data_IF_696209736262
#
_entry.id   IF_696209736262
#
_cell.length_a   1.000
_cell.length_b   1.000
_cell.length_c   1.000
_cell.angle_alpha   90.00
_cell.angle_beta   90.00
_cell.angle_gamma   90.00
#
_symmetry.space_group_name_H-M   'P 1'
#
loop_
_entity.id
_entity.type
_entity.pdbx_description
1 polymer ?
#
# COMPACT_ATOMS: atom_id res chain seq x y z
N UNK A 1 7.56 -7.63 27.33
CA UNK A 1 7.83 -7.30 29.06
C UNK A 1 8.34 -7.60 30.06
N UNK A 2 8.42 -9.06 29.80
CA UNK A 2 10.31 -9.84 30.68
C UNK A 2 11.30 -8.96 30.32
N UNK A 3 11.67 -8.67 29.25
CA UNK A 3 12.96 -8.47 28.68
C UNK A 3 13.32 -6.87 28.85
N UNK A 4 12.42 -6.46 29.32
CA UNK A 4 12.34 -4.74 29.30
C UNK A 4 12.78 -4.57 31.14
N UNK A 5 11.48 -5.68 31.65
CA UNK A 5 11.84 -5.81 33.49
C UNK A 5 13.66 -6.00 33.79
N UNK A 6 13.71 -7.06 33.12
CA UNK A 6 15.68 -7.39 33.18
C UNK A 6 16.59 -6.82 32.93
N UNK A 7 16.27 -5.71 31.93
CA UNK A 7 17.30 -5.02 31.74
C UNK A 7 17.06 -3.85 32.61
N UNK A 8 15.66 -3.44 33.35
CA UNK A 8 15.67 -2.06 33.99
C UNK A 8 16.39 -2.67 35.18
N UNK A 9 16.66 -4.12 36.16
CA UNK A 9 16.90 -4.47 37.33
C UNK A 9 18.34 -5.00 37.01
N UNK A 10 19.08 -4.68 36.00
CA UNK A 10 20.65 -4.56 35.41
C UNK A 10 20.87 -3.30 35.53
N UNK A 11 20.19 -2.46 35.35
CA UNK A 11 20.63 -0.69 34.90
C UNK A 11 20.52 -0.35 36.19
N UNK A 12 19.51 -0.91 37.09
CA UNK A 12 19.50 -0.17 38.46
C UNK A 12 21.12 -0.80 39.39
N UNK A 13 22.05 -1.76 38.93
CA UNK A 13 23.32 -2.04 39.46
C UNK A 13 24.41 -1.17 38.51
N UNK A 14 23.69 -1.01 37.00
CA UNK A 14 25.03 -0.49 36.01
C UNK A 14 24.01 0.52 35.69
N UNK A 15 23.91 1.61 36.16
CA UNK A 15 23.22 2.79 35.25
C UNK A 15 24.02 3.00 34.14
N UNK A 16 25.30 2.89 34.11
CA UNK A 16 25.69 3.86 33.13
C UNK A 16 26.19 2.64 31.42
N UNK A 17 25.64 1.90 31.97
CA UNK A 17 25.90 1.03 30.65
C UNK A 17 25.21 0.66 29.41
N UNK A 18 26.43 0.98 28.59
CA UNK A 18 25.78 1.40 27.18
C UNK A 18 24.97 0.56 26.46
N UNK A 19 25.26 -0.95 25.91
CA UNK A 19 24.78 -2.01 25.82
C UNK A 19 23.70 -2.48 26.31
N UNK A 20 23.48 -1.97 27.24
CA UNK A 20 22.22 -2.89 28.42
C UNK A 20 20.84 -1.50 27.95
N UNK A 21 21.30 -0.24 28.37
CA UNK A 21 20.39 1.46 27.77
C UNK A 21 20.11 0.14 26.06
N UNK A 22 20.94 0.28 25.29
CA UNK A 22 20.96 0.20 23.67
C UNK A 22 19.66 -1.18 23.66
N UNK A 23 20.05 -2.44 24.42
CA UNK A 23 18.48 -3.09 24.36
C UNK A 23 17.61 -3.05 25.09
N UNK A 24 17.94 -2.43 25.76
CA UNK A 24 16.20 -1.95 26.79
C UNK A 24 15.77 -1.20 25.25
N UNK A 25 16.20 0.57 24.91
CA UNK A 25 15.81 0.82 23.77
C UNK A 25 15.06 0.09 22.66
N UNK A 26 15.72 -1.12 22.12
CA UNK A 26 15.19 -2.05 21.38
C UNK A 26 14.08 -2.65 21.75
N UNK A 27 13.81 -3.23 22.91
CA UNK A 27 12.58 -3.76 23.38
C UNK A 27 11.55 -2.76 23.33
N UNK A 28 11.59 -1.76 23.98
CA UNK A 28 10.81 -0.60 24.21
C UNK A 28 10.35 -0.09 22.81
N UNK A 29 10.63 -0.08 21.60
CA UNK A 29 10.50 0.38 20.50
C UNK A 29 9.97 -0.72 19.85
N UNK A 30 9.81 -2.18 20.80
CA UNK A 30 9.04 -3.24 19.90
C UNK A 30 8.00 -3.55 20.87
N UNK A 31 7.85 -2.74 21.99
CA UNK A 31 6.90 -2.74 22.96
C UNK A 31 5.81 -1.49 22.47
N UNK A 32 6.23 -0.86 21.47
CA UNK A 32 5.39 0.11 20.81
C UNK A 32 5.76 1.71 22.25
N UNK A 33 6.68 1.13 22.89
CA UNK A 33 7.33 2.65 23.86
C UNK A 33 7.74 3.26 23.07
N UNK A 34 8.00 3.80 21.87
CA UNK A 34 8.66 4.70 20.94
C UNK A 34 9.77 5.96 21.62
N UNK A 35 8.89 6.80 22.63
CA UNK A 35 9.71 7.70 23.35
C UNK A 35 11.02 7.50 24.09
N UNK A 36 10.22 6.38 24.78
CA UNK A 36 11.58 5.88 26.04
C UNK A 36 12.11 5.29 25.80
N UNK A 37 12.14 4.33 24.35
CA UNK A 37 13.26 3.82 23.44
C UNK A 37 14.79 5.18 22.87
N UNK A 38 13.81 6.35 22.33
CA UNK A 38 14.61 7.19 22.28
C UNK A 38 15.63 7.57 23.77
N UNK A 39 14.51 7.84 24.24
CA UNK A 39 15.63 8.09 25.82
C UNK A 39 16.68 7.05 26.15
N UNK A 40 16.57 5.73 25.88
CA UNK A 40 17.29 5.00 26.60
C UNK A 40 18.86 4.98 25.38
N UNK A 41 18.30 4.83 24.12
CA UNK A 41 19.34 5.09 22.73
C UNK A 41 20.13 6.27 23.33
N UNK A 42 19.53 7.28 23.53
CA UNK A 42 20.32 8.42 23.72
C UNK A 42 21.59 8.39 24.73
N UNK A 43 21.15 7.52 25.85
CA UNK A 43 22.00 7.44 27.23
C UNK A 43 22.64 6.34 26.53
N UNK A 44 22.48 5.47 25.86
CA UNK A 44 23.71 4.63 25.16
C UNK A 44 24.50 4.88 24.63
N UNK A 45 24.13 6.07 23.86
CA UNK A 45 25.15 7.28 22.63
C UNK A 45 26.10 7.87 23.80
N UNK A 46 25.36 8.41 25.01
CA UNK A 46 26.09 9.24 25.78
C UNK A 46 27.25 8.26 26.33
N UNK A 47 27.16 6.55 26.94
CA UNK A 47 28.30 6.23 27.07
C UNK A 47 29.11 5.77 26.39
N UNK A 48 28.65 5.39 24.92
CA UNK A 48 29.56 5.23 24.09
C UNK A 48 29.53 6.05 22.67
N UNK A 49 29.99 7.22 22.47
CA UNK A 49 29.71 8.22 21.33
C UNK A 49 30.25 8.04 20.40
N UNK A 50 30.97 7.03 19.82
CA UNK A 50 32.25 6.76 18.38
C UNK A 50 31.65 5.21 18.02
N UNK A 51 30.27 4.60 18.56
CA UNK A 51 29.79 3.38 18.19
C UNK A 51 28.99 3.36 16.91
N UNK A 52 29.14 3.41 15.99
CA UNK A 52 28.47 3.04 15.03
C UNK A 52 27.07 2.51 15.08
N UNK A 53 26.77 1.56 15.61
CA UNK A 53 25.77 1.10 15.71
C UNK A 53 24.42 1.74 16.81
N UNK A 54 25.19 2.08 17.74
CA UNK A 54 24.75 3.20 18.69
C UNK A 54 23.56 3.83 18.01
N UNK A 55 24.79 5.05 17.16
CA UNK A 55 24.00 5.56 15.96
C UNK A 55 22.46 5.45 15.02
N UNK A 56 23.23 4.19 14.63
CA UNK A 56 21.99 3.49 13.71
C UNK A 56 20.83 3.30 14.27
N UNK A 57 20.95 2.77 15.66
CA UNK A 57 20.03 2.45 16.85
C UNK A 57 19.23 3.68 17.30
N UNK A 58 19.92 4.64 17.27
CA UNK A 58 19.35 5.87 17.85
C UNK A 58 18.22 6.52 16.61
N UNK A 59 18.75 6.75 15.28
CA UNK A 59 18.28 6.62 13.89
C UNK A 59 16.94 5.94 14.11
N UNK A 60 17.39 4.46 13.78
CA UNK A 60 15.81 3.94 14.15
C UNK A 60 15.11 4.23 14.79
N UNK A 61 15.16 4.51 16.64
CA UNK A 61 13.90 4.84 17.36
C UNK A 61 13.82 6.76 16.71
N UNK A 62 14.65 7.34 16.38
CA UNK A 62 13.87 9.12 15.98
C UNK A 62 13.02 8.87 14.62
N UNK A 63 13.52 7.33 14.14
CA UNK A 63 12.43 7.21 12.60
C UNK A 63 11.17 6.87 13.01
N UNK A 64 10.92 6.09 14.38
CA UNK A 64 9.71 5.67 14.52
C UNK A 64 8.92 6.33 15.20
N UNK A 65 9.41 7.56 15.73
CA UNK A 65 8.69 8.98 16.07
C UNK A 65 8.52 10.07 15.16
N UNK A 66 8.98 9.95 13.78
CA UNK A 66 8.77 10.90 12.35
C UNK A 66 9.83 11.65 13.01
N UNK A 67 10.67 11.82 13.63
CA UNK A 67 11.69 13.00 13.88
C UNK A 67 12.76 12.32 13.00
N UNK A 68 12.51 12.95 11.26
CA UNK A 68 13.04 12.26 10.22
C UNK A 68 14.64 12.42 9.84
N UNK A 69 14.58 14.32 10.69
CA UNK A 69 15.79 15.26 10.24
C UNK A 69 16.97 14.42 11.33
N UNK A 70 16.87 14.33 12.57
CA UNK A 70 17.64 13.96 13.30
C UNK A 70 18.23 12.46 12.80
N UNK A 71 17.11 11.37 12.93
CA UNK A 71 17.38 10.25 12.15
C UNK A 71 18.45 9.93 11.05
N UNK A 72 18.28 11.14 10.19
CA UNK A 72 18.91 11.19 9.14
C UNK A 72 20.89 11.74 9.39
N UNK A 73 20.51 12.60 10.50
CA UNK A 73 22.07 13.18 10.85
C UNK A 73 22.66 11.64 11.71
N UNK A 74 21.90 11.15 12.26
CA UNK A 74 22.45 10.24 13.15
C UNK A 74 22.82 8.59 12.24
N UNK A 75 22.60 8.52 10.92
CA UNK A 75 22.66 7.59 10.34
C UNK A 75 23.68 7.91 9.56
N UNK A 76 23.86 9.34 8.95
CA UNK A 76 25.02 9.48 8.34
C UNK A 76 26.10 9.15 8.99
N UNK A 77 26.03 10.37 10.68
CA UNK A 77 27.15 9.45 12.05
C UNK A 77 27.81 8.24 11.84
N UNK A 78 26.66 7.32 11.67
CA UNK A 78 26.65 5.70 11.60
C UNK A 78 27.65 5.46 10.79
N UNK A 79 27.78 5.56 9.44
CA UNK A 79 28.66 5.28 8.14
C UNK A 79 29.57 6.19 7.94
N UNK A 80 29.66 7.39 8.70
CA UNK A 80 31.26 7.91 8.66
C UNK A 80 31.64 7.16 9.98
N UNK A 81 31.36 6.68 10.32
CA UNK A 81 32.17 6.23 11.87
C UNK A 81 32.37 4.86 11.07
N UNK A 82 31.57 3.89 10.31
CA UNK A 82 32.04 3.02 9.86
C UNK A 82 31.63 2.81 8.45
N UNK A 83 32.70 2.63 7.45
CA UNK A 83 32.81 3.13 5.56
C UNK A 83 32.10 1.15 5.58
N UNK A 84 31.83 0.68 6.38
CA UNK A 84 31.94 -1.12 5.83
C UNK A 84 30.42 -1.66 6.73
N UNK A 85 29.98 -0.39 7.25
CA UNK A 85 28.89 -1.70 8.17
C UNK A 85 27.46 -0.70 6.80
N UNK A 86 27.22 -2.69 6.51
CA UNK A 86 26.09 -2.53 5.59
C UNK A 86 24.51 -2.38 6.16
N UNK A 87 24.50 -2.46 7.57
CA UNK A 87 23.07 -1.93 7.97
C UNK A 87 22.92 -0.95 8.34
N UNK A 88 24.57 -0.30 8.19
CA UNK A 88 24.53 1.67 8.86
C UNK A 88 23.59 2.35 7.58
N UNK A 89 24.14 1.38 6.66
CA UNK A 89 23.98 2.45 4.94
C UNK A 89 22.50 2.03 4.80
N UNK A 90 22.17 0.57 5.34
CA UNK A 90 20.43 -0.01 4.94
C UNK A 90 19.45 0.63 5.65
N UNK A 91 19.46 1.42 7.12
CA UNK A 91 19.13 2.13 7.86
C UNK A 91 19.08 3.24 7.65
N UNK A 92 20.41 3.84 6.80
CA UNK A 92 19.79 5.19 5.97
C UNK A 92 19.03 4.86 5.31
N UNK A 93 19.28 4.83 3.93
CA UNK A 93 18.17 3.90 3.08
C UNK A 93 16.79 4.21 3.62
N UNK A 94 16.77 3.54 4.55
CA UNK A 94 14.76 3.38 4.84
C UNK A 94 14.36 4.95 5.66
N UNK A 95 15.52 5.71 6.08
CA UNK A 95 15.28 6.70 6.21
C UNK A 95 15.39 7.74 5.36
N UNK A 96 15.88 7.74 4.41
CA UNK A 96 15.77 8.42 2.78
C UNK A 96 15.05 8.54 2.49
N UNK A 97 14.34 7.26 2.37
CA UNK A 97 13.15 6.41 1.40
C UNK A 97 11.80 7.10 1.89
N UNK A 98 11.42 7.48 3.08
CA UNK A 98 10.86 7.78 4.26
C UNK A 98 10.58 9.38 3.98
N UNK A 99 11.87 10.02 3.74
CA UNK A 99 11.81 11.57 3.39
C UNK A 99 11.55 11.88 2.14
N UNK A 100 11.50 10.60 1.30
CA UNK A 100 11.24 11.19 -0.21
C UNK A 100 12.42 11.07 -1.07
N UNK A 101 13.45 10.75 -0.47
CA UNK A 101 14.96 11.20 -1.01
C UNK A 101 15.58 9.65 -1.87
N UNK A 102 15.08 9.48 -2.64
CA UNK A 102 14.97 8.22 -3.40
C UNK A 102 16.34 8.15 -4.23
N UNK A 103 16.95 9.04 -4.63
CA UNK A 103 18.43 8.95 -5.23
C UNK A 103 19.09 8.07 -4.44
N UNK A 104 19.13 8.96 -3.37
CA UNK A 104 20.22 9.23 -2.13
C UNK A 104 19.81 7.53 -1.37
N UNK A 105 18.22 7.19 -1.46
CA UNK A 105 18.55 5.84 -0.60
C UNK A 105 18.59 5.05 -1.85
N UNK A 106 18.30 4.58 -2.94
CA UNK A 106 18.95 4.02 -3.89
C UNK A 106 20.27 3.85 -3.83
N UNK A 107 21.13 4.88 -3.58
CA UNK A 107 22.70 4.62 -3.32
C UNK A 107 23.12 4.11 -1.96
N UNK A 108 22.62 4.62 -1.15
CA UNK A 108 22.51 3.53 -0.23
C UNK A 108 22.10 2.07 -0.06
N UNK A 109 21.22 1.99 -0.39
CA UNK A 109 20.54 0.42 -0.88
C UNK A 109 21.96 -0.25 -1.58
N UNK A 110 22.68 0.24 -2.67
CA UNK A 110 23.34 -0.11 -3.57
C UNK A 110 24.35 -0.31 -2.69
N UNK A 111 24.87 0.83 -1.78
CA UNK A 111 26.17 0.38 -0.79
C UNK A 111 26.04 -0.87 0.02
N UNK A 112 25.13 -0.75 0.79
CA UNK A 112 24.78 -2.14 1.19
C UNK A 112 24.85 -3.26 0.89
N UNK A 113 24.18 -3.51 -0.23
CA UNK A 113 24.44 -4.51 -1.42
C UNK A 113 25.72 -4.86 -1.70
N UNK A 114 26.18 -3.93 -1.78
CA UNK A 114 27.97 -4.26 -2.12
C UNK A 114 28.78 -4.51 -0.98
N UNK A 115 28.42 -4.48 0.50
CA UNK A 115 28.70 -4.81 1.48
C UNK A 115 28.18 -6.45 1.66
N UNK A 116 27.26 -6.50 1.70
CA UNK A 116 26.40 -7.88 2.14
C UNK A 116 25.42 -8.56 0.18
N UNK A 117 26.06 -8.68 -0.35
CA UNK A 117 25.20 -9.39 -1.83
C UNK A 117 24.38 -9.90 -0.96
N UNK A 118 24.47 -11.01 0.01
CA UNK A 118 23.08 -12.20 0.07
C UNK A 118 21.85 -11.26 1.22
N UNK A 119 22.07 -10.37 1.36
CA UNK A 119 20.87 -9.41 2.42
C UNK A 119 19.78 -9.59 0.90
N UNK A 120 18.46 -10.17 1.39
CA UNK A 120 17.46 -10.58 0.82
C UNK A 120 16.57 -9.17 1.01
N UNK A 121 16.48 -9.05 2.54
CA UNK A 121 16.00 -7.80 2.51
C UNK A 121 16.20 -6.60 1.91
N UNK A 122 17.20 -6.32 2.10
CA UNK A 122 17.80 -5.40 1.19
C UNK A 122 17.81 -4.75 -0.43
N UNK A 123 17.79 -6.05 -0.57
CA UNK A 123 17.57 -6.07 -2.18
C UNK A 123 15.93 -5.83 -2.07
N UNK A 124 14.89 -5.81 -1.15
CA UNK A 124 13.55 -6.19 -1.92
C UNK A 124 13.29 -4.58 -1.91
N UNK A 125 14.40 -3.56 -0.76
CA UNK A 125 13.69 -2.42 0.22
C UNK A 125 14.20 -0.97 -1.59
N UNK A 126 15.43 -2.12 -2.03
CA UNK A 126 15.71 -1.43 -2.72
C UNK A 126 14.94 -1.81 -4.06
N UNK A 127 14.29 -2.47 -4.37
CA UNK A 127 13.65 -2.74 -5.54
C UNK A 127 12.18 -1.87 -5.29
N UNK A 128 11.79 -1.70 -4.13
CA UNK A 128 10.88 -0.91 -3.69
C UNK A 128 11.34 0.72 -3.74
N UNK A 129 12.31 1.06 -3.32
CA UNK A 129 12.75 2.48 -3.79
C UNK A 129 12.84 2.80 -5.60
N UNK A 130 13.11 1.98 -6.15
CA UNK A 130 13.28 2.01 -7.51
C UNK A 130 11.85 1.70 -8.07
N UNK A 131 10.21 1.45 -7.70
CA UNK A 131 9.33 1.75 -7.96
C UNK A 131 8.82 2.72 -7.65
N UNK A 132 9.28 3.13 -6.19
CA UNK A 132 8.94 4.50 -6.09
C UNK A 132 9.08 5.87 -6.82
N UNK A 133 10.42 5.58 -7.47
CA UNK A 133 11.27 6.38 -8.51
C UNK A 133 10.40 6.32 -9.81
N UNK A 134 9.93 5.38 -10.09
CA UNK A 134 9.07 5.09 -11.52
C UNK A 134 9.74 4.40 -12.06
N UNK A 135 11.05 3.84 -11.64
CA UNK A 135 11.93 2.72 -12.57
C UNK A 135 11.51 1.75 -12.54
N UNK A 136 10.40 1.14 -13.28
CA UNK A 136 9.63 -0.33 -13.35
C UNK A 136 10.21 -1.36 -14.06
N UNK A 137 11.13 -1.48 -15.14
CA UNK A 137 11.71 -2.48 -15.27
C UNK A 137 12.52 -3.11 -14.46
N UNK A 138 13.76 -2.27 -13.98
CA UNK A 138 14.69 -2.36 -12.91
C UNK A 138 13.82 -2.48 -12.07
N UNK A 139 12.98 -2.03 -11.18
CA UNK A 139 12.38 -2.39 -9.89
C UNK A 139 11.87 -3.78 -10.09
N UNK A 140 10.65 -4.33 -11.16
CA UNK A 140 10.16 -5.22 -10.76
C UNK A 140 11.37 -6.69 -11.18
N UNK A 141 12.00 -6.07 -12.16
CA UNK A 141 13.32 -7.42 -12.31
C UNK A 141 13.86 -7.46 -11.09
N UNK A 142 14.41 -6.54 -10.23
CA UNK A 142 15.01 -6.82 -8.54
C UNK A 142 14.28 -7.11 -7.70
N UNK A 143 12.48 -6.64 -7.74
CA UNK A 143 11.37 -7.35 -7.00
C UNK A 143 11.20 -8.67 -7.08
N UNK A 144 11.92 -9.35 -8.01
CA UNK A 144 11.37 -11.30 -8.52
C UNK A 144 12.55 -11.90 -6.93
N UNK A 145 13.18 -11.41 -6.43
CA UNK A 145 14.34 -11.42 -5.15
C UNK A 145 13.56 -12.05 -4.14
N UNK A 146 11.64 -11.16 -3.55
CA UNK A 146 10.80 -11.44 -2.90
C UNK A 146 10.76 -13.44 -2.83
N UNK A 147 10.41 -13.69 -3.88
CA UNK A 147 9.89 -15.40 -3.97
C UNK A 147 10.99 -15.98 -3.14
N UNK A 148 11.93 -15.25 -2.75
CA UNK A 148 12.98 -16.27 -1.78
C UNK A 148 13.00 -15.81 -0.39
N UNK A 149 12.19 -14.94 0.06
CA UNK A 149 11.89 -15.01 1.38
C UNK A 149 10.93 -15.56 2.60
N UNK A 150 10.97 -16.44 3.30
CA UNK A 150 9.80 -16.82 4.08
C UNK A 150 8.72 -16.29 3.85
N UNK A 151 8.59 -15.34 4.22
CA UNK A 151 7.21 -14.54 4.25
C UNK A 151 6.66 -14.47 2.89
N UNK A 152 7.45 -15.01 1.62
CA UNK A 152 6.74 -15.14 0.48
C UNK A 152 6.46 -16.47 0.23
N UNK A 153 5.28 -17.24 0.63
CA UNK A 153 5.47 -18.38 0.50
C UNK A 153 5.35 -18.59 -1.70
N UNK A 154 5.47 -19.16 -1.99
CA UNK A 154 5.39 -19.66 -3.74
C UNK A 154 5.04 -20.99 -3.51
N UNK A 155 3.87 -20.89 -4.20
CA UNK A 155 2.83 -22.49 -4.33
C UNK A 155 3.93 -23.33 -4.95
N UNK A 156 3.86 -24.83 -4.55
CA UNK A 156 4.30 -25.61 -5.08
C UNK A 156 4.07 -26.65 -5.89
N UNK A 157 4.10 -26.11 -7.35
CA UNK A 157 3.44 -26.44 -8.68
C UNK A 157 4.32 -27.42 -8.96
N UNK A 158 3.48 -28.56 -9.86
CA UNK A 158 4.53 -29.59 -10.82
C UNK A 158 4.99 -29.03 -12.07
N UNK A 159 4.21 -28.03 -12.93
CA UNK A 159 4.06 -27.17 -13.84
C UNK A 159 5.45 -26.14 -13.66
N UNK A 160 5.72 -26.15 -14.75
CA UNK A 160 7.21 -24.86 -14.82
C UNK A 160 6.08 -23.20 -14.49
N UNK A 161 6.96 -22.73 -13.71
CA UNK A 161 6.67 -21.01 -14.09
C UNK A 161 6.82 -20.37 -15.34
N UNK A 162 6.13 -20.07 -15.39
CA UNK A 162 6.32 -18.84 -16.64
C UNK A 162 7.58 -17.81 -16.77
N UNK A 163 7.98 -17.85 -17.59
CA UNK A 163 9.68 -17.01 -18.18
C UNK A 163 9.04 -16.07 -19.05
N UNK A 164 8.12 -15.68 -19.52
CA UNK A 164 7.92 -14.65 -20.40
C UNK A 164 8.25 -14.95 -22.50
N UNK A 165 8.53 -16.28 -22.05
CA UNK A 165 8.24 -17.18 -23.48
C UNK A 165 6.85 -17.21 -23.88
N UNK A 166 6.64 -18.34 -25.22
CA UNK A 166 5.33 -17.86 -26.22
C UNK A 166 4.67 -18.68 -25.62
N UNK A 167 3.02 -17.97 -25.16
CA UNK A 167 2.04 -18.93 -24.37
C UNK A 167 1.21 -19.50 -25.76
N UNK A 168 0.92 -19.41 -27.08
CA UNK A 168 0.25 -19.55 -28.22
C UNK A 168 -0.50 -21.52 -27.53
N UNK A 169 -1.75 -21.16 -27.56
CA UNK A 169 -2.31 -22.49 -27.03
C UNK A 169 -2.40 -23.13 -25.88
N UNK A 170 -1.14 -22.45 -25.11
CA UNK A 170 -0.92 -22.85 -23.51
C UNK A 170 -2.33 -22.43 -22.64
N UNK A 171 -2.05 -23.24 -21.85
CA UNK A 171 -3.17 -23.03 -20.18
C UNK A 171 -2.12 -22.52 -19.14
N UNK A 172 -2.29 -21.13 -18.69
CA UNK A 172 -1.50 -20.28 -17.85
C UNK A 172 -2.32 -19.99 -16.64
N UNK A 173 -1.88 -20.53 -15.10
CA UNK A 173 -2.26 -20.39 -14.21
C UNK A 173 -2.06 -18.76 -13.50
N UNK A 174 -2.45 -17.99 -13.45
CA UNK A 174 -1.67 -17.02 -12.53
C UNK A 174 -2.44 -16.81 -11.18
N UNK A 175 -1.63 -16.52 -10.08
CA UNK A 175 -1.85 -16.75 -8.87
C UNK A 175 -1.39 -15.72 -7.90
N UNK A 176 -2.47 -15.19 -7.28
CA UNK A 176 -2.32 -14.16 -5.81
C UNK A 176 -0.91 -14.29 -4.99
N UNK A 177 0.04 -13.50 -4.43
CA UNK A 177 0.72 -13.96 -3.81
C UNK A 177 0.53 -12.71 -2.55
N UNK A 178 0.29 -11.71 -2.70
CA UNK A 178 0.28 -10.24 -1.96
C UNK A 178 -1.62 -10.49 -1.24
N UNK A 179 -2.45 -9.26 -1.37
CA UNK A 179 -2.99 -9.11 -0.66
C UNK A 179 -4.18 -8.37 -2.09
N UNK A 180 -5.43 -7.95 -1.81
CA UNK A 180 -6.54 -8.01 -2.75
C UNK A 180 -6.33 -6.38 -4.01
N UNK A 181 -5.64 -5.77 -3.13
CA UNK A 181 -4.92 -4.57 -4.17
C UNK A 181 -4.40 -5.35 -5.11
N UNK A 182 -3.21 -6.06 -5.16
CA UNK A 182 -2.35 -6.35 -5.92
C UNK A 182 -3.34 -7.34 -6.90
N UNK A 183 -4.25 -8.44 -6.62
CA UNK A 183 -5.16 -9.05 -7.89
C UNK A 183 -5.63 -7.66 -8.68
N UNK A 184 -6.23 -6.81 -7.62
CA UNK A 184 -7.29 -5.76 -8.87
C UNK A 184 -6.15 -5.03 -9.45
N UNK A 185 -4.69 -4.63 -9.08
CA UNK A 185 -4.00 -4.11 -9.84
C UNK A 185 -3.78 -4.80 -10.90
N UNK A 186 -2.73 -6.13 -10.97
CA UNK A 186 -2.45 -6.60 -11.68
C UNK A 186 -3.08 -7.81 -12.97
N UNK A 187 -4.33 -7.96 -12.19
CA UNK A 187 -5.04 -8.93 -13.39
C UNK A 187 -5.33 -8.39 -14.70
N UNK A 188 -5.03 -6.74 -15.21
CA UNK A 188 -4.92 -6.18 -16.15
C UNK A 188 -3.74 -6.74 -17.35
N UNK A 189 -2.86 -7.11 -16.87
CA UNK A 189 -2.14 -8.50 -17.34
C UNK A 189 -2.77 -9.64 -18.59
N UNK A 190 -3.59 -9.85 -17.79
CA UNK A 190 -4.37 -11.02 -18.36
C UNK A 190 -4.78 -10.89 -19.95
N UNK A 191 -5.18 -9.58 -20.06
CA UNK A 191 -5.75 -9.09 -21.17
C UNK A 191 -4.64 -9.42 -21.95
N UNK A 192 -3.35 -9.00 -21.98
CA UNK A 192 -1.81 -9.08 -22.56
C UNK A 192 -1.40 -10.53 -22.85
N UNK A 193 -1.67 -11.62 -21.58
CA UNK A 193 -1.54 -13.26 -22.21
C UNK A 193 -2.35 -13.59 -22.63
N UNK A 194 -4.10 -13.20 -22.62
CA UNK A 194 -5.33 -13.26 -23.94
C UNK A 194 -4.00 -13.33 -25.18
N UNK A 195 -3.90 -12.02 -25.70
CA UNK A 195 -3.50 -11.68 -26.53
C UNK A 195 -2.10 -12.57 -27.33
N UNK A 196 -2.04 -12.96 -26.20
CA UNK A 196 -0.60 -13.82 -26.96
C UNK A 196 -1.14 -15.33 -27.09
N UNK A 197 -2.45 -15.55 -27.27
CA UNK A 197 -2.84 -16.88 -27.38
C UNK A 197 -3.30 -17.65 -26.41
N UNK A 198 -3.33 -17.38 -24.98
CA UNK A 198 -2.72 -18.08 -24.27
C UNK A 198 -4.84 -18.53 -23.60
N UNK A 199 -4.57 -19.27 -22.96
CA UNK A 199 -6.24 -19.64 -21.91
C UNK A 199 -5.43 -19.21 -20.61
N UNK A 200 -6.20 -18.23 -19.84
CA UNK A 200 -5.81 -17.65 -18.80
C UNK A 200 -6.76 -18.08 -17.93
N UNK A 201 -6.36 -18.65 -16.88
CA UNK A 201 -6.82 -19.46 -14.91
C UNK A 201 -6.58 -18.31 -14.15
N UNK A 202 -7.56 -17.36 -13.71
CA UNK A 202 -6.96 -16.68 -11.75
C UNK A 202 -7.66 -18.04 -11.30
N UNK A 203 -6.35 -17.58 -10.07
CA UNK A 203 -6.81 -18.42 -8.97
C UNK A 203 -6.85 -16.67 -8.37
N UNK A 204 -8.10 -17.07 -7.08
CA UNK A 204 -8.27 -15.70 -6.40
C UNK A 204 -8.57 -16.18 -5.30
N UNK A 205 -9.19 -14.60 -4.29
CA UNK A 205 -9.61 -14.70 -2.83
C UNK A 205 -10.93 -14.82 -3.08
N UNK A 206 -12.07 -16.03 -2.83
CA UNK A 206 -13.18 -15.32 -2.49
C UNK A 206 -13.89 -14.43 -2.95
N UNK A 207 -13.64 -13.62 -2.21
CA UNK A 207 -14.56 -11.99 -2.12
C UNK A 207 -14.30 -11.51 -4.00
N UNK A 208 -13.08 -11.92 -4.34
CA UNK A 208 -13.03 -11.52 -6.16
C UNK A 208 -13.73 -12.36 -7.02
N UNK A 209 -13.86 -13.78 -6.80
CA UNK A 209 -14.63 -14.70 -7.62
C UNK A 209 -15.30 -13.60 -8.78
N UNK A 210 -16.45 -13.69 -8.11
CA UNK A 210 -17.67 -13.09 -9.05
C UNK A 210 -17.25 -11.90 -9.85
N UNK A 211 -16.30 -10.85 -9.09
CA UNK A 211 -16.43 -9.80 -10.30
C UNK A 211 -15.15 -10.11 -11.67
N UNK A 212 -14.62 -11.62 -11.33
CA UNK A 212 -13.19 -11.72 -12.53
C UNK A 212 -14.35 -12.33 -12.88
N UNK A 213 -14.86 -13.24 -13.12
CA UNK A 213 -15.73 -14.07 -13.61
C UNK A 213 -16.75 -12.87 -14.62
N UNK A 214 -16.79 -12.01 -14.77
CA UNK A 214 -17.45 -10.88 -15.33
C UNK A 214 -16.69 -10.10 -16.65
N UNK A 215 -15.10 -10.84 -16.73
CA UNK A 215 -14.05 -9.84 -17.48
C UNK A 215 -13.82 -11.40 -18.42
N UNK A 216 -13.74 -10.34 -19.68
CA UNK A 216 -14.15 -11.45 -20.73
C UNK A 216 -12.44 -11.55 -21.46
N UNK A 217 -11.63 -11.04 -21.29
CA UNK A 217 -10.26 -12.09 -21.11
C UNK A 217 -9.32 -12.99 -20.15
N UNK A 218 -10.86 -13.53 -19.31
CA UNK A 218 -10.70 -14.59 -18.04
C UNK A 218 -10.81 -15.61 -18.77
N UNK A 219 -10.72 -17.14 -19.17
CA UNK A 219 -11.10 -17.86 -19.31
C UNK A 219 -11.72 -18.64 -18.19
N UNK A 220 -11.31 -18.76 -17.15
CA UNK A 220 -11.02 -19.56 -16.19
C UNK A 220 -10.84 -18.95 -14.60
N UNK A 221 -12.08 -18.80 -13.42
CA UNK A 221 -12.03 -17.97 -12.21
C UNK A 221 -12.15 -19.04 -11.03
N UNK A 222 -11.15 -19.35 -10.27
CA UNK A 222 -11.24 -20.39 -9.03
C UNK A 222 -10.72 -19.70 -8.21
N UNK A 223 -11.39 -19.91 -7.25
CA UNK A 223 -11.33 -19.37 -5.68
C UNK A 223 -10.47 -20.42 -5.12
N UNK A 224 -9.41 -19.31 -4.28
CA UNK A 224 -8.47 -20.09 -2.93
C UNK A 224 -9.16 -21.66 -2.34
N UNK A 225 -8.84 -22.34 -2.19
CA UNK A 225 -9.50 -23.94 -1.68
C UNK A 225 -10.45 -24.74 -2.67
N UNK A 226 -10.30 -24.61 -3.83
CA UNK A 226 -11.21 -24.92 -4.92
C UNK A 226 -10.45 -25.87 -5.48
N UNK A 227 -10.88 -26.71 -6.69
CA UNK A 227 -10.08 -27.75 -6.92
C UNK A 227 -9.36 -27.02 -8.07
N UNK A 228 -7.86 -26.92 -8.60
CA UNK A 228 -7.39 -26.41 -9.90
C UNK A 228 -7.47 -27.13 -11.19
N UNK A 229 -8.15 -26.76 -12.41
CA UNK A 229 -8.43 -27.03 -13.35
C UNK A 229 -6.46 -27.45 -13.60
N UNK A 230 -6.57 -27.82 -15.01
CA UNK A 230 -5.23 -28.51 -15.62
C UNK A 230 -4.92 -27.73 -15.86
N UNK A 231 -3.16 -26.68 -15.79
CA UNK A 231 -2.53 -25.77 -16.36
C UNK A 231 -1.51 -26.28 -17.07
N UNK A 232 -0.27 -25.82 -17.86
CA UNK A 232 0.98 -26.08 -19.01
C UNK A 232 1.91 -25.53 -17.76
N UNK A 233 1.73 -24.21 -17.39
CA UNK A 233 3.00 -22.86 -16.64
C UNK A 233 1.31 -22.45 -15.88
N UNK A 234 2.63 -21.53 -14.88
CA UNK A 234 2.03 -20.60 -13.84
C UNK A 234 3.02 -19.49 -13.39
N UNK A 235 2.35 -18.01 -12.89
CA UNK A 235 3.07 -17.15 -12.81
C UNK A 235 2.41 -16.32 -11.89
N UNK A 236 3.04 -15.58 -10.52
CA UNK A 236 2.64 -14.64 -9.66
C UNK A 236 1.84 -13.60 -10.19
N UNK A 237 0.68 -13.03 -10.23
CA UNK A 237 0.54 -11.86 -10.71
C UNK A 237 1.34 -10.83 -10.80
N UNK A 238 2.23 -10.64 -9.73
CA UNK A 238 3.05 -9.24 -9.11
C UNK A 238 4.37 -9.35 -9.81
N UNK A 239 4.36 -10.91 -10.57
CA UNK A 239 5.62 -10.87 -11.52
C UNK A 239 4.91 -9.97 -13.32
N UNK A 240 3.86 -10.63 -13.25
CA UNK A 240 3.23 -10.09 -14.73
C UNK A 240 4.11 -8.28 -14.99
N UNK A 241 4.06 -7.87 -14.58
CA UNK A 241 5.17 -6.77 -15.00
C UNK A 241 6.06 -6.47 -15.39
N UNK A 242 7.29 -7.64 -14.98
CA UNK A 242 8.36 -8.06 -15.20
C UNK A 242 7.85 -8.77 -16.95
N UNK A 243 7.53 -9.86 -16.58
CA UNK A 243 7.33 -10.56 -17.74
C UNK A 243 7.07 -10.12 -18.95
N UNK A 244 5.80 -9.39 -18.69
CA UNK A 244 5.31 -8.81 -19.76
C UNK A 244 6.10 -7.01 -20.25
N UNK A 245 7.36 -7.11 -19.22
CA UNK A 245 8.32 -5.87 -19.63
C UNK A 245 7.29 -4.11 -19.84
N UNK A 246 6.59 -4.31 -18.61
CA UNK A 246 4.94 -3.31 -18.63
C UNK A 246 6.24 -1.62 -18.57
N UNK A 247 5.81 -1.09 -19.04
CA UNK A 247 5.67 1.07 -18.79
C UNK A 247 4.88 1.27 -18.70
N UNK A 248 5.06 2.88 -17.81
CA UNK A 248 3.96 3.26 -17.73
C UNK A 248 2.83 4.47 -18.89
N UNK A 249 3.82 4.06 -20.23
CA UNK A 249 2.81 4.49 -21.09
C UNK A 249 2.00 4.20 -21.83
N UNK A 250 2.69 2.57 -22.00
CA UNK A 250 1.40 1.70 -22.02
C UNK A 250 0.43 1.16 -21.32
N UNK A 251 0.74 1.18 -19.91
CA UNK A 251 -0.64 1.31 -18.21
C UNK A 251 -1.09 2.08 -18.64
N UNK A 252 -1.06 3.91 -18.71
CA UNK A 252 -1.94 4.61 -18.98
C UNK A 252 -2.67 5.04 -20.33
N UNK A 253 -2.37 4.32 -21.23
CA UNK A 253 -3.03 4.45 -22.58
C UNK A 253 -4.14 3.33 -22.03
N UNK A 254 -4.03 2.48 -21.66
CA UNK A 254 -5.12 1.19 -21.19
C UNK A 254 -6.66 1.99 -20.87
N UNK A 255 -7.51 1.85 -21.59
CA UNK A 255 -8.97 1.58 -21.07
C UNK A 255 -9.42 1.52 -19.79
N UNK A 256 -10.38 1.33 -18.89
CA UNK A 256 -10.86 0.56 -18.04
C UNK A 256 -10.96 -1.19 -18.33
N UNK A 257 -10.26 -2.05 -17.13
CA UNK A 257 -10.02 -3.27 -17.53
C UNK A 257 -10.99 -4.36 -16.40
N UNK A 258 -11.65 -3.28 -15.52
CA UNK A 258 -12.69 -4.05 -14.95
C UNK A 258 -14.22 -3.26 -14.84
N UNK A 259 -15.26 -3.83 -14.67
CA UNK A 259 -16.69 -3.54 -14.98
C UNK A 259 -17.37 -4.49 -13.51
N UNK A 260 -18.50 -3.80 -13.51
CA UNK A 260 -19.65 -4.46 -12.80
C UNK A 260 -20.31 -5.63 -13.42
N UNK A 261 -20.70 -6.19 -12.57
CA UNK A 261 -21.31 -7.17 -13.59
C UNK A 261 -22.78 -6.93 -13.82
N UNK A 262 -23.46 -7.48 -14.80
CA UNK A 262 -24.68 -6.85 -15.24
C UNK A 262 -25.63 -7.06 -14.36
N UNK A 263 -26.17 -8.31 -13.75
CA UNK A 263 -26.63 -8.47 -12.71
C UNK A 263 -26.30 -8.00 -11.24
N UNK A 264 -27.18 -6.99 -10.77
CA UNK A 264 -26.39 -6.73 -9.08
C UNK A 264 -28.46 -6.37 -8.71
N UNK A 265 -27.46 -6.33 -7.32
CA UNK A 265 -28.96 -6.08 -6.30
C UNK A 265 -28.40 -4.65 -5.68
N UNK A 266 -27.61 -4.05 -5.80
CA UNK A 266 -27.14 -2.61 -5.01
C UNK A 266 -27.94 -1.78 -5.93
N UNK A 267 -28.21 -0.77 -5.49
CA UNK A 267 -29.59 0.73 -6.64
C UNK A 267 -29.03 1.74 -5.26
N UNK A 268 -28.02 2.19 -5.31
CA UNK A 268 -28.05 3.85 -5.30
C UNK A 268 -29.28 4.48 -5.28
N UNK A 269 -29.37 5.48 -4.72
CA UNK A 269 -30.85 6.31 -4.10
C UNK A 269 -30.02 7.37 -5.04
N UNK A 270 -31.23 8.55 -5.60
CA UNK A 270 -31.34 9.79 -6.60
C UNK A 270 -32.04 10.27 -5.00
N UNK A 271 -31.16 11.80 -5.23
CA UNK A 271 -32.11 12.80 -4.51
C UNK A 271 -32.20 14.10 -5.96
N UNK A 272 -33.39 14.59 -6.14
CA UNK A 272 -33.36 15.41 -7.88
C UNK A 272 -32.78 16.61 -7.57
N UNK A 273 -32.19 16.76 -6.68
CA UNK A 273 -31.15 18.52 -6.00
C UNK A 273 -29.96 18.00 -6.34
N UNK A 274 -29.62 16.38 -5.95
CA UNK A 274 -28.10 16.54 -5.77
C UNK A 274 -27.53 16.42 -7.41
N UNK A 275 -26.66 16.95 -7.14
CA UNK A 275 -25.23 16.93 -8.54
C UNK A 275 -24.40 16.06 -8.41
N UNK A 276 -23.91 15.41 -7.14
CA UNK A 276 -23.07 14.17 -7.26
C UNK A 276 -23.27 13.61 -6.21
N UNK A 277 -22.92 12.15 -6.79
CA UNK A 277 -23.03 11.13 -5.84
C UNK A 277 -21.71 10.38 -5.30
N UNK A 278 -21.42 10.89 -4.06
CA UNK A 278 -19.73 10.52 -3.35
C UNK A 278 -19.86 9.16 -3.12
N UNK A 279 -19.06 8.38 -3.16
CA UNK A 279 -18.45 7.22 -2.29
C UNK A 279 -17.33 7.85 -1.38
N UNK A 280 -17.51 7.07 0.15
CA UNK A 280 -16.46 7.27 0.92
C UNK A 280 -16.12 6.05 1.56
N UNK A 281 -14.58 5.66 1.84
CA UNK A 281 -13.99 5.02 2.50
C UNK A 281 -12.88 5.26 3.76
N UNK A 282 -13.15 5.73 4.81
CA UNK A 282 -11.87 6.08 5.69
C UNK A 282 -10.99 5.29 6.54
N UNK A 283 -11.07 4.04 6.65
CA UNK A 283 -10.78 3.42 7.48
C UNK A 283 -10.43 1.37 6.87
N UNK A 284 -9.10 1.80 7.17
CA UNK A 284 -8.07 0.54 7.00
C UNK A 284 -9.03 -0.67 7.46
N UNK A 285 -9.27 -1.92 7.55
CA UNK A 285 -9.70 -2.96 8.46
C UNK A 285 -8.55 -3.65 9.24
N UNK A 286 -8.57 -3.68 10.66
CA UNK A 286 -7.53 -3.82 11.35
C UNK A 286 -6.65 -4.97 11.47
N UNK A 287 -5.14 -4.90 11.49
CA UNK A 287 -4.75 -5.91 11.44
C UNK A 287 -2.86 -5.71 11.10
N UNK A 288 -2.33 -4.61 10.67
CA UNK A 288 -1.44 -3.95 10.24
C UNK A 288 -1.25 -2.57 10.72
N UNK A 289 0.34 -2.66 11.77
CA UNK A 289 0.33 -1.59 12.21
C UNK A 289 0.58 0.01 10.66
N UNK A 290 0.48 -0.70 9.89
CA UNK A 290 0.71 0.79 8.98
C UNK A 290 -1.43 1.45 8.43
N UNK A 291 -2.08 0.10 8.90
CA UNK A 291 -3.61 0.54 8.97
C UNK A 291 -3.89 1.71 9.59
N UNK A 292 -2.87 2.25 10.75
CA UNK A 292 -3.58 3.46 11.34
C UNK A 292 -2.82 4.63 10.41
N UNK A 293 -1.74 4.45 10.35
CA UNK A 293 -1.34 5.51 9.26
C UNK A 293 -1.40 5.79 8.31
N UNK A 294 -2.92 5.27 7.18
CA UNK A 294 -3.42 5.41 6.29
C UNK A 294 -5.22 5.57 6.49
N UNK A 295 -5.23 5.49 7.91
CA UNK A 295 -6.80 5.40 8.42
C UNK A 295 -7.06 7.34 8.29
N UNK A 296 -8.21 7.36 8.57
CA UNK A 296 -8.71 8.88 8.34
C UNK A 296 -9.96 8.91 9.60
N UNK A 297 -9.92 9.93 10.06
CA UNK A 297 -11.40 9.77 11.03
C UNK A 297 -12.29 10.28 10.46
N UNK A 298 -13.47 9.45 10.68
CA UNK A 298 -15.26 9.85 9.84
C UNK A 298 -15.38 11.31 10.17
N UNK A 299 -14.92 11.89 11.03
CA UNK A 299 -15.59 13.19 11.28
C UNK A 299 -15.02 14.20 10.26
N UNK A 300 -13.60 13.80 9.63
CA UNK A 300 -13.25 14.67 8.31
C UNK A 300 -14.49 14.60 7.11
N UNK A 301 -14.79 13.32 6.70
CA UNK A 301 -15.57 12.86 5.62
C UNK A 301 -16.89 13.65 6.25
N UNK A 302 -17.51 13.37 7.28
CA UNK A 302 -18.66 14.18 7.67
C UNK A 302 -18.74 15.55 7.75
N UNK A 303 -17.47 16.58 8.15
CA UNK A 303 -17.39 18.01 7.63
C UNK A 303 -17.79 18.07 5.93
N UNK A 304 -17.36 17.10 5.24
CA UNK A 304 -17.71 17.51 3.70
C UNK A 304 -19.59 17.36 3.49
N UNK A 305 -19.54 16.52 4.23
CA UNK A 305 -21.51 15.90 3.94
C UNK A 305 -22.53 17.20 4.13
N UNK A 306 -22.42 18.27 4.41
CA UNK A 306 -23.24 19.23 4.91
C UNK A 306 -23.78 19.90 3.43
N UNK A 307 -23.05 19.73 2.45
CA UNK A 307 -23.77 20.32 1.30
C UNK A 307 -24.97 19.68 0.60
N UNK A 308 -26.31 20.14 0.27
CA UNK A 308 -27.47 19.46 0.12
C UNK A 308 -27.62 19.30 -1.21
N UNK A 309 -26.51 19.56 -2.08
CA UNK A 309 -26.36 19.08 -3.47
C UNK A 309 -25.28 18.20 -3.57
N UNK A 310 -24.82 17.37 -2.52
CA UNK A 310 -23.60 16.08 -2.76
C UNK A 310 -24.84 15.12 -1.70
N UNK A 311 -24.22 14.08 -2.65
CA UNK A 311 -24.93 12.38 -1.64
C UNK A 311 -23.86 11.92 -1.48
N UNK A 312 -23.66 11.94 -0.13
CA UNK A 312 -22.32 10.87 0.57
C UNK A 312 -23.23 9.15 0.51
N UNK A 313 -22.49 8.44 0.16
CA UNK A 313 -22.37 6.84 0.19
C UNK A 313 -21.69 6.15 0.99
N UNK A 314 -21.30 5.67 2.08
CA UNK A 314 -20.29 4.75 3.02
C UNK A 314 -20.12 3.52 1.81
N UNK A 315 -19.38 3.04 1.32
CA UNK A 315 -18.79 1.53 1.03
C UNK A 315 -18.34 1.02 2.19
N UNK A 316 -17.82 1.29 3.54
CA UNK A 316 -17.09 1.48 4.48
C UNK A 316 -17.75 -0.19 5.03
N UNK A 317 -17.02 -1.22 5.24
CA UNK A 317 -17.55 -2.16 6.09
C UNK A 317 -16.25 -2.46 6.84
N UNK A 318 -17.05 -3.43 8.07
CA UNK A 318 -16.27 -3.89 9.02
C UNK A 318 -16.62 -3.07 10.41
N UNK A 319 -15.31 -3.07 11.06
CA UNK A 319 -16.23 -2.57 12.79
C UNK A 319 -16.01 -0.96 12.56
N UNK A 320 -15.59 -0.37 11.60
CA UNK A 320 -15.70 0.96 11.46
C UNK A 320 -16.88 1.39 10.75
N UNK A 321 -18.15 0.93 10.33
CA UNK A 321 -19.05 0.90 9.55
C UNK A 321 -19.90 1.38 10.64
N UNK A 322 -19.62 1.00 12.16
CA UNK A 322 -20.81 1.32 13.25
C UNK A 322 -20.35 3.80 13.45
N UNK A 323 -19.53 3.94 12.57
CA UNK A 323 -18.70 5.05 12.85
C UNK A 323 -20.24 6.15 12.38
N UNK A 324 -20.67 5.94 11.59
CA UNK A 324 -21.69 6.54 11.09
C UNK A 324 -22.87 6.21 11.49
N UNK A 325 -23.07 5.28 12.59
CA UNK A 325 -24.10 5.30 13.97
C UNK A 325 -23.69 6.24 15.20
N UNK A 326 -22.60 6.16 15.75
CA UNK A 326 -21.73 6.59 16.43
C UNK A 326 -21.79 8.18 17.04
N UNK A 327 -21.91 9.06 15.13
CA UNK A 327 -21.67 10.29 15.19
C UNK A 327 -23.55 10.90 15.03
N UNK A 328 -24.25 10.19 14.64
CA UNK A 328 -25.59 10.18 14.32
C UNK A 328 -25.67 10.45 12.75
N UNK A 329 -24.75 10.25 11.76
CA UNK A 329 -24.79 10.86 10.43
C UNK A 329 -25.68 10.25 9.29
N UNK A 330 -26.71 9.13 9.79
CA UNK A 330 -27.44 8.78 8.94
C UNK A 330 -28.63 9.69 8.27
N UNK A 331 -28.47 10.72 8.54
CA UNK A 331 -29.26 11.36 7.31
C UNK A 331 -28.48 12.59 6.71
N UNK A 332 -27.24 11.88 6.59
CA UNK A 332 -25.75 12.56 5.61
C UNK A 332 -25.44 11.85 5.04
N UNK A 333 -24.91 10.45 5.31
CA UNK A 333 -24.10 9.61 4.63
C UNK A 333 -25.26 8.56 4.70
N UNK A 334 -25.22 7.99 3.35
CA UNK A 334 -26.16 6.70 3.20
C UNK A 334 -24.94 5.52 3.49
N UNK A 335 -25.50 4.52 4.29
CA UNK A 335 -24.71 3.44 4.67
C UNK A 335 -25.23 2.24 3.33
N UNK A 336 -24.91 1.98 2.53
CA UNK A 336 -24.64 0.99 1.32
C UNK A 336 -23.46 -0.43 1.52
N UNK A 337 -22.43 -0.05 2.66
CA UNK A 337 -21.54 -0.91 2.96
C UNK A 337 -21.97 -2.13 3.78
N UNK A 338 -23.15 -2.35 4.10
CA UNK A 338 -24.10 -3.31 5.00
C UNK A 338 -24.12 -4.08 3.83
N UNK A 339 -24.57 -3.88 2.83
CA UNK A 339 -25.24 -4.59 1.64
C UNK A 339 -23.79 -5.48 1.00
N UNK A 340 -22.53 -4.81 0.47
CA UNK A 340 -21.59 -5.06 -0.08
C UNK A 340 -20.88 -6.28 1.31
N UNK A 341 -21.05 -8.01 0.69
CA UNK A 341 -20.45 -8.93 0.78
C UNK A 341 -19.00 -9.68 0.02
N UNK A 342 -18.93 -8.49 -1.21
CA UNK A 342 -17.79 -9.08 -2.08
C UNK A 342 -17.22 -7.19 -3.10
N UNK A 343 -16.61 -8.36 -3.82
CA UNK A 343 -16.06 -7.03 -5.23
C UNK A 343 -16.81 -6.61 -5.77
N UNK A 344 -18.31 -7.96 -6.62
CA UNK A 344 -19.03 -7.38 -7.46
C UNK A 344 -20.02 -6.24 -7.20
N UNK A 345 -20.33 -6.93 -5.14
CA UNK A 345 -21.33 -5.76 -5.18
C UNK A 345 -20.49 -4.35 -5.02
N UNK A 346 -19.75 -4.45 -4.51
CA UNK A 346 -18.91 -3.08 -4.35
C UNK A 346 -18.32 -2.37 -5.76
N UNK A 347 -18.16 -2.84 -6.98
CA UNK A 347 -18.25 -2.58 -8.41
C UNK A 347 -19.55 -2.42 -9.26
N UNK A 348 -20.75 -3.49 -8.45
CA UNK A 348 -22.23 -2.38 -8.90
C UNK A 348 -22.69 -0.73 -7.93
N UNK A 349 -21.86 -0.47 -6.66
CA UNK A 349 -21.91 0.30 -5.94
C UNK A 349 -21.28 1.18 -6.74
N UNK A 350 -20.47 1.22 -7.09
CA UNK A 350 -18.93 2.28 -7.67
C UNK A 350 -19.75 2.34 -9.04
N UNK A 351 -20.34 1.92 -10.04
CA UNK A 351 -20.78 2.06 -11.34
C UNK A 351 -21.69 3.05 -11.38
N UNK A 352 -22.24 3.29 -9.98
CA UNK A 352 -23.47 4.87 -9.73
C UNK A 352 -22.78 5.16 -9.36
N UNK A 353 -21.57 5.89 -8.92
CA UNK A 353 -20.98 7.13 -8.16
C UNK A 353 -20.53 7.58 -9.32
N UNK A 354 -20.28 8.90 -9.18
CA UNK A 354 -19.98 10.22 -9.51
C UNK A 354 -18.17 10.56 -9.62
N UNK A 355 -17.92 10.23 -8.20
CA UNK A 355 -16.51 10.31 -7.47
C UNK A 355 -16.79 9.08 -6.28
N UNK A 356 -15.45 8.43 -5.84
CA UNK A 356 -15.09 7.67 -5.02
C UNK A 356 -13.99 8.80 -4.52
N UNK A 357 -13.88 8.80 -3.32
CA UNK A 357 -12.58 9.51 -1.99
C UNK A 357 -12.39 8.31 -0.99
N UNK A 358 -11.54 7.83 -1.12
CA UNK A 358 -11.07 7.06 -0.25
C UNK A 358 -9.61 6.68 0.12
N UNK A 359 -9.16 6.39 1.66
CA UNK A 359 -7.98 6.26 1.80
C UNK A 359 -7.28 4.62 0.85
N UNK A 360 -6.08 4.44 0.55
CA UNK A 360 -5.28 3.70 -0.14
C UNK A 360 -5.81 2.41 0.12
N UNK A 361 -6.70 1.65 -0.31
CA UNK A 361 -7.39 0.51 0.11
C UNK A 361 -8.07 -0.06 -1.18
N UNK A 362 -8.38 -1.61 -1.04
CA UNK A 362 -8.70 -2.70 -2.84
C UNK A 362 -10.29 -1.58 -2.81
N UNK A 363 -11.05 -1.21 -2.79
CA UNK A 363 -12.06 -0.27 -3.22
C UNK A 363 -11.37 0.71 -3.95
N UNK A 364 -10.59 1.54 -3.38
CA UNK A 364 -9.97 2.49 -4.82
C UNK A 364 -9.06 2.42 -5.94
N UNK A 365 -8.75 0.95 -5.50
CA UNK A 365 -7.84 0.02 -6.63
C UNK A 365 -9.20 -0.40 -7.35
N UNK A 366 -10.20 -0.69 -7.58
CA UNK A 366 -11.42 -1.45 -7.80
C UNK A 366 -11.90 -0.77 -8.42
N UNK A 367 -12.39 0.58 -8.00
CA UNK A 367 -12.71 2.18 -8.52
C UNK A 367 -11.64 2.96 -9.93
N UNK A 368 -10.77 3.09 -9.53
CA UNK A 368 -9.85 3.41 -10.68
C UNK A 368 -9.58 2.73 -11.46
N UNK A 369 -9.90 1.27 -11.44
CA UNK A 369 -9.40 -0.32 -12.81
C UNK A 369 -11.04 0.03 -13.39
N UNK A 370 -12.08 0.33 -12.78
CA UNK A 370 -13.37 0.55 -13.61
C UNK A 370 -13.42 1.97 -14.44
N UNK A 371 -12.14 3.13 -14.08
CA UNK A 371 -12.08 4.35 -14.66
C UNK A 371 -13.10 5.04 -13.79
N UNK A 372 -13.58 5.04 -12.38
CA UNK A 372 -14.43 5.38 -11.60
C UNK A 372 -13.75 6.92 -11.19
N UNK A 373 -14.03 7.93 -11.32
CA UNK A 373 -13.27 8.89 -11.39
C UNK A 373 -12.90 8.77 -9.29
N UNK A 374 -11.79 8.73 -9.00
CA UNK A 374 -11.24 8.27 -7.70
C UNK A 374 -10.18 9.33 -7.14
N UNK A 375 -10.55 9.85 -5.92
CA UNK A 375 -9.61 10.55 -5.43
C UNK A 375 -9.06 9.71 -4.23
N UNK A 376 -7.66 9.43 -4.06
CA UNK A 376 -6.88 8.57 -3.22
C UNK A 376 -6.70 9.77 -2.15
N UNK A 377 -6.63 9.58 -0.66
CA UNK A 377 -6.01 9.76 0.43
C UNK A 377 -4.67 8.91 0.66
N UNK A 378 -3.60 10.00 0.68
CA UNK A 378 -2.08 9.32 1.00
C UNK A 378 -1.89 9.76 2.48
N UNK A 379 -1.10 8.72 2.62
CA UNK A 379 0.19 9.61 4.22
C UNK A 379 1.31 9.76 3.13
N UNK A 380 1.79 10.96 3.94
CA UNK A 380 3.36 11.66 3.29
C UNK A 380 4.31 10.19 2.98
N UNK A 381 4.19 9.44 3.26
CA UNK A 381 4.88 7.69 3.07
C UNK A 381 3.93 7.17 2.08
N UNK A 382 3.15 7.06 1.05
CA UNK A 382 2.95 6.63 0.94
C UNK A 382 3.41 4.93 -0.03
N UNK A 383 2.56 3.81 -0.53
CA UNK A 383 3.17 2.92 -1.09
C UNK A 383 3.60 3.35 -2.32
N UNK A 384 4.56 2.26 -3.00
CA UNK A 384 5.27 2.65 -3.54
C UNK A 384 4.41 2.69 -5.22
N UNK A 385 3.71 2.09 -5.15
CA UNK A 385 2.39 1.69 -6.12
C UNK A 385 2.03 3.48 -6.17
N UNK A 386 1.82 4.42 -5.70
CA UNK A 386 1.20 5.33 -5.87
C UNK A 386 2.29 6.73 -5.79
N UNK A 387 3.60 6.26 -5.72
CA UNK A 387 4.60 6.90 -5.98
C UNK A 387 5.07 8.26 -5.71
N UNK A 388 6.00 9.03 -5.52
CA UNK A 388 5.96 10.25 -4.99
C UNK A 388 5.84 11.48 -5.86
N UNK A 389 5.51 12.22 -5.19
CA UNK A 389 5.53 14.33 -5.88
C UNK A 389 4.58 14.03 -6.71
N UNK A 390 3.60 13.40 -6.84
CA UNK A 390 2.46 13.15 -7.84
C UNK A 390 1.44 13.46 -8.07
N UNK A 391 0.28 14.25 -8.64
CA UNK A 391 -1.13 14.61 -7.92
C UNK A 391 -2.14 13.61 -8.70
N UNK A 392 -1.46 12.44 -9.87
CA UNK A 392 -2.37 11.28 -10.68
C UNK A 392 -1.51 10.28 -10.47
N UNK A 393 -2.21 9.46 -10.36
CA UNK A 393 -1.55 7.68 -10.14
C UNK A 393 -1.17 7.17 -11.66
N UNK A 394 0.08 6.70 -11.97
CA UNK A 394 0.65 6.32 -12.87
C UNK A 394 -0.14 4.94 -13.47
N UNK A 395 -0.76 4.33 -12.31
CA UNK A 395 -1.52 2.87 -12.64
C UNK A 395 -3.08 3.29 -13.53
N UNK A 396 -3.41 4.44 -12.86
CA UNK A 396 -5.23 4.93 -13.32
C UNK A 396 -4.89 6.25 -13.78
N UNK A 397 -5.71 6.44 -14.82
CA UNK A 397 -5.93 7.43 -15.72
C UNK A 397 -7.03 8.42 -14.58
N UNK A 398 -7.65 7.97 -13.71
CA UNK A 398 -8.89 8.53 -13.42
C UNK A 398 -8.98 8.63 -11.72
N UNK A 399 -7.62 8.01 -11.43
CA UNK A 399 -7.02 8.29 -10.12
C UNK A 399 -6.20 9.60 -9.44
N UNK A 400 -6.79 10.46 -8.76
CA UNK A 400 -6.44 11.79 -8.30
C UNK A 400 -5.77 11.33 -7.18
N UNK A 401 -4.67 12.40 -6.76
CA UNK A 401 -3.63 11.71 -4.71
C UNK A 401 -3.48 13.07 -4.22
N UNK A 402 -4.04 12.43 -3.33
CA UNK A 402 -4.04 13.92 -2.14
C UNK A 402 -3.52 13.45 -0.70
N UNK A 403 -2.21 13.99 -0.81
CA UNK A 403 -1.45 13.21 0.48
C UNK A 403 -0.68 13.97 1.34
N UNK A 404 -0.76 14.00 2.15
CA UNK A 404 -0.33 14.77 3.55
C UNK A 404 0.85 15.25 3.24
N UNK A 405 0.99 16.62 3.61
CA UNK A 405 2.45 17.17 3.50
C UNK A 405 3.24 17.13 4.88
N UNK A 406 2.63 17.44 5.93
CA UNK A 406 2.75 16.77 7.17
C UNK A 406 2.63 15.15 8.02
N UNK A 407 3.20 14.18 8.21
CA UNK A 407 3.38 13.28 8.68
C UNK A 407 1.89 13.32 9.80
N UNK A 408 0.80 12.33 9.38
CA UNK A 408 -0.20 11.69 11.11
C UNK A 408 -1.74 13.65 10.86
N UNK A 409 -1.02 14.41 9.81
CA UNK A 409 -1.93 15.58 9.93
C UNK A 409 -3.15 15.00 8.13
N UNK A 410 -4.29 15.28 8.84
CA UNK A 410 -4.76 15.17 7.82
C UNK A 410 -5.58 16.44 7.22
N UNK A 411 -6.14 17.67 8.21
CA UNK A 411 -7.00 19.08 7.69
C UNK A 411 -5.99 20.01 6.27
N UNK A 412 -4.82 19.77 5.63
CA UNK A 412 -4.58 20.38 4.71
C UNK A 412 -5.06 19.24 3.52
N UNK A 413 -4.89 17.89 3.56
CA UNK A 413 -5.61 17.22 2.55
C UNK A 413 -7.13 17.70 2.60
N UNK A 414 -8.03 17.41 3.49
CA UNK A 414 -8.95 17.67 3.49
C UNK A 414 -9.46 19.43 3.31
N UNK A 415 -8.57 19.99 3.27
CA UNK A 415 -8.96 21.30 2.83
C UNK A 415 -8.80 21.33 0.81
N UNK A 416 -7.40 21.03 0.25
CA UNK A 416 -7.66 20.33 -0.87
C UNK A 416 -8.99 19.67 -1.64
N UNK A 417 -8.99 18.71 -0.65
CA UNK A 417 -10.37 18.00 -1.50
C UNK A 417 -11.46 18.64 -1.23
N UNK A 418 -12.34 19.18 -0.21
CA UNK A 418 -13.16 20.41 -0.58
C UNK A 418 -12.86 21.65 -1.54
N UNK A 419 -11.90 22.11 -1.62
CA UNK A 419 -11.35 22.99 -2.76
C UNK A 419 -11.99 22.35 -4.08
N UNK A 420 -11.51 21.37 -4.51
CA UNK A 420 -11.48 20.43 -5.33
C UNK A 420 -12.97 20.06 -6.23
N UNK A 421 -13.51 19.40 -4.44
CA UNK A 421 -14.87 19.04 -4.67
C UNK A 421 -15.54 20.24 -5.01
N UNK A 422 -15.69 21.57 -4.37
CA UNK A 422 -16.72 22.50 -5.02
C UNK A 422 -15.93 23.39 -6.54
N UNK A 423 -15.11 22.72 -6.55
CA UNK A 423 -14.81 23.08 -8.39
C UNK A 423 -15.35 21.75 -9.15
N UNK A 424 -15.22 20.70 -8.64
CA UNK A 424 -16.44 19.48 -9.30
C UNK A 424 -17.98 20.16 -9.08
N UNK A 425 -18.12 20.27 -8.28
CA UNK A 425 -19.88 20.07 -8.01
C UNK A 425 -20.37 21.91 -9.10
N UNK A 426 -19.63 22.62 -9.37
CA UNK A 426 -19.71 23.76 -10.30
C UNK A 426 -20.34 23.59 -11.70
N UNK A 427 -18.96 22.39 -11.58
CA UNK A 427 -18.73 21.86 -13.37
C UNK A 427 -19.78 20.98 -13.97
N UNK A 428 -20.36 20.34 -12.34
CA UNK A 428 -21.56 19.55 -12.50
C UNK A 428 -22.84 19.74 -13.83
N UNK A 429 -23.09 19.08 -14.62
CA UNK A 429 -24.88 19.74 -15.11
C UNK A 429 -25.51 19.97 -14.27
N UNK A 430 -26.48 21.06 -14.44
CA UNK A 430 -27.75 21.01 -13.22
C UNK A 430 -28.74 20.12 -13.64
#
# INVERSE_FOLDING_TARGET
DEAITSYLRLLAVRPAHAELHNNLGVALRLAGKLEASVSHHRLALAADPQNPALHSNLGNALRAVNRFDEAVKHHYRSIALSRDYAEGFFNLALCLRDVGRLDEAIGCFSRALTIHPDNRRARVEFAIALLMQGELEAGFSAYEIRKRLPETPTPDFAQAAWDGGPLQGKRILLYPEQGLSDVLLFVRFARELKRRGATVIVLCQALLKDLLRAVDYIDEVVAEGEALPAFDVHASMVSLPHLCRADFASLASEPPYLRAPEESRIKLGRLERAKLRIGIYWAAMPGQAQDRQRSVSFEQFLALSGDPELLFFSLQGGVHQKDIQSHGAGGLVHDVGRGIFDFAEAATALSQLDLLISIDAPVAHLAAAMGVRTWVLLPSTADWRWQLGRPHSPWYPSARLFRQTVPGTWNDVFADVRRELDALKKAAPA
#
